data_IF_622623018265
#
_entry.id   IF_622623018265
#
_cell.length_a   1.000
_cell.length_b   1.000
_cell.length_c   1.000
_cell.angle_alpha   90.00
_cell.angle_beta   90.00
_cell.angle_gamma   90.00
#
_symmetry.space_group_name_H-M   'P 1'
#
loop_
_entity.id
_entity.type
_entity.pdbx_description
1 polymer ?
#
# COMPACT_ATOMS: atom_id res chain seq x y z
N UNK A 1 -7.08 6.51 -37.02
CA UNK A 1 -7.04 4.86 -37.00
C UNK A 1 -6.42 4.94 -35.26
N UNK A 2 -6.44 3.37 -34.88
CA UNK A 2 -6.05 3.62 -33.32
C UNK A 2 -4.81 3.06 -33.35
N UNK A 3 -3.62 3.98 -33.09
CA UNK A 3 -2.46 3.46 -33.77
C UNK A 3 -1.99 2.66 -32.15
N UNK A 4 -2.12 1.51 -31.93
CA UNK A 4 -1.56 0.25 -31.32
C UNK A 4 -2.48 -0.15 -29.67
N UNK A 5 -2.19 -1.10 -29.05
CA UNK A 5 -3.38 -1.40 -27.65
C UNK A 5 -2.04 -0.92 -26.77
N UNK A 6 -1.53 -0.04 -26.48
CA UNK A 6 -0.35 0.17 -25.87
C UNK A 6 -0.67 1.32 -24.63
N UNK A 7 -0.14 0.92 -23.21
CA UNK A 7 -0.48 1.70 -21.98
C UNK A 7 -0.20 3.28 -22.52
N UNK A 8 0.53 3.62 -23.27
CA UNK A 8 0.99 4.96 -23.54
C UNK A 8 -0.79 5.57 -24.57
N UNK A 9 -0.53 4.97 -25.48
CA UNK A 9 -1.72 5.32 -26.20
C UNK A 9 -3.26 5.93 -25.55
N UNK A 10 -3.42 5.15 -24.58
CA UNK A 10 -4.57 5.05 -23.90
C UNK A 10 -4.66 6.17 -22.47
N UNK A 11 -3.61 6.28 -22.30
CA UNK A 11 -3.35 7.82 -21.43
C UNK A 11 -3.94 8.82 -21.73
N UNK A 12 -4.21 9.38 -22.82
CA UNK A 12 -4.98 10.60 -23.17
C UNK A 12 -6.52 10.14 -23.60
N UNK A 13 -7.20 9.76 -22.66
CA UNK A 13 -8.31 9.32 -23.32
C UNK A 13 -8.69 9.62 -21.41
N UNK A 14 -9.87 10.25 -21.60
CA UNK A 14 -10.75 10.69 -20.77
C UNK A 14 -10.98 9.41 -19.72
N UNK A 15 -11.32 9.05 -18.66
CA UNK A 15 -12.05 7.85 -18.07
C UNK A 15 -12.31 8.86 -16.38
N UNK A 16 -13.89 7.91 -16.53
CA UNK A 16 -14.62 8.20 -15.25
C UNK A 16 -14.34 7.76 -13.94
N UNK A 17 -13.82 8.44 -13.23
CA UNK A 17 -13.37 7.80 -12.28
C UNK A 17 -13.01 9.28 -10.35
N UNK A 18 -12.98 9.18 -9.69
CA UNK A 18 -12.71 9.73 -9.03
C UNK A 18 -10.99 9.19 -8.05
N UNK A 19 -10.76 10.25 -8.18
CA UNK A 19 -9.02 10.10 -7.57
C UNK A 19 -9.20 10.42 -5.70
N UNK A 20 -8.48 9.23 -5.51
CA UNK A 20 -8.24 9.44 -3.73
C UNK A 20 -7.13 9.01 -3.17
N UNK A 21 -6.74 9.62 -1.90
CA UNK A 21 -5.79 9.08 -1.58
C UNK A 21 -6.09 8.97 0.01
N UNK A 22 -5.74 7.63 0.79
CA UNK A 22 -5.44 7.33 2.13
C UNK A 22 -4.01 7.42 2.33
N UNK A 23 -3.86 8.19 3.38
CA UNK A 23 -2.47 8.96 4.26
C UNK A 23 -2.37 8.70 5.66
N UNK A 24 -1.04 8.90 5.68
CA UNK A 24 -0.90 8.87 7.32
C UNK A 24 -0.76 10.10 7.67
N UNK A 25 -0.98 11.25 6.80
CA UNK A 25 -0.40 13.04 7.00
C UNK A 25 -1.28 13.23 8.18
N UNK A 26 -0.79 14.22 9.20
CA UNK A 26 -1.44 14.97 10.26
C UNK A 26 -2.48 16.05 9.87
N UNK A 27 -3.58 15.16 10.39
CA UNK A 27 -5.07 15.80 10.09
C UNK A 27 -4.80 17.30 10.89
N UNK A 28 -4.11 17.53 11.83
CA UNK A 28 -4.07 18.98 12.32
C UNK A 28 -3.44 20.26 11.68
N UNK A 29 -2.78 19.56 10.22
CA UNK A 29 -2.06 20.04 9.33
C UNK A 29 -0.44 20.43 10.06
N UNK A 30 -0.03 19.95 10.95
CA UNK A 30 1.18 19.71 11.40
C UNK A 30 2.25 18.89 10.75
N UNK A 31 3.40 18.10 11.18
CA UNK A 31 4.45 17.40 10.88
C UNK A 31 4.52 16.26 11.27
N UNK A 32 3.44 15.62 12.18
CA UNK A 32 3.65 14.62 12.39
C UNK A 32 2.60 13.24 11.82
N UNK A 33 3.37 13.22 10.34
CA UNK A 33 3.00 12.62 9.50
C UNK A 33 3.04 10.68 9.45
N UNK A 34 3.99 10.30 10.67
CA UNK A 34 3.75 9.16 10.95
C UNK A 34 2.89 8.65 11.86
N UNK A 35 2.15 7.47 11.85
CA UNK A 35 1.58 6.66 12.67
C UNK A 35 2.03 5.86 13.39
N UNK A 36 2.15 5.88 14.58
CA UNK A 36 3.14 4.51 15.61
C UNK A 36 2.02 3.72 15.58
N UNK A 37 2.54 2.41 15.64
CA UNK A 37 1.86 0.77 15.55
C UNK A 37 2.36 0.45 16.94
N UNK A 38 1.89 0.13 18.29
CA UNK A 38 2.49 -0.05 18.85
C UNK A 38 2.93 -1.64 18.98
N UNK A 39 3.61 -2.23 19.75
CA UNK A 39 3.55 -3.76 19.72
C UNK A 39 2.23 -4.16 19.92
N UNK A 40 2.35 -5.47 19.01
CA UNK A 40 0.91 -6.34 19.27
C UNK A 40 0.00 -5.91 18.53
N UNK A 41 -0.04 -4.18 18.41
CA UNK A 41 -1.31 -3.52 17.53
C UNK A 41 -1.45 -3.53 16.28
N UNK A 42 -2.77 -3.69 15.43
CA UNK A 42 -2.62 -3.32 14.55
C UNK A 42 -3.32 -1.99 13.82
N UNK A 43 -2.58 -1.56 12.95
CA UNK A 43 -3.04 -0.38 11.93
C UNK A 43 -4.29 -0.58 11.31
N UNK A 44 -5.31 -0.31 10.56
CA UNK A 44 -5.98 0.23 9.45
C UNK A 44 -5.83 1.06 8.45
N UNK A 45 -4.65 0.86 7.92
CA UNK A 45 -4.44 1.46 6.80
C UNK A 45 -4.82 2.40 5.48
N UNK A 46 -6.11 1.51 5.14
CA UNK A 46 -6.93 1.85 4.12
C UNK A 46 -8.62 0.65 4.34
N UNK A 47 -9.56 1.24 4.57
CA UNK A 47 -11.07 0.88 4.62
C UNK A 47 -11.94 2.38 3.74
N UNK A 48 -11.83 1.43 2.87
CA UNK A 48 -12.48 1.93 1.35
C UNK A 48 -13.98 1.36 1.19
N UNK A 49 -14.38 2.35 0.87
CA UNK A 49 -15.88 1.81 -0.09
C UNK A 49 -16.14 1.91 -1.18
N UNK A 50 -16.74 0.99 -2.36
CA UNK A 50 -16.50 0.92 -3.81
C UNK A 50 -17.82 0.89 -4.34
N UNK A 51 -17.67 0.79 -5.60
CA UNK A 51 -16.74 0.38 -6.45
C UNK A 51 -15.41 1.38 -6.70
N UNK A 52 -14.18 0.13 -6.35
CA UNK A 52 -13.02 1.40 -6.67
C UNK A 52 -12.06 0.36 -6.91
N UNK A 53 -10.69 1.09 -7.16
CA UNK A 53 -9.32 0.42 -7.48
C UNK A 53 -8.32 1.23 -7.30
N UNK A 54 -7.33 0.28 -6.15
CA UNK A 54 -6.49 0.67 -5.53
C UNK A 54 -5.42 0.32 -6.68
N UNK A 55 -4.58 1.74 -7.19
CA UNK A 55 -3.73 1.59 -8.16
C UNK A 55 -2.19 2.26 -7.75
N UNK A 56 -1.89 2.56 -6.27
CA UNK A 56 -0.50 2.63 -5.84
C UNK A 56 -0.44 2.81 -4.13
N UNK A 57 0.58 1.65 -3.92
CA UNK A 57 0.78 1.58 -2.38
C UNK A 57 2.15 2.18 -1.83
N UNK A 58 2.36 2.75 -1.43
CA UNK A 58 3.33 4.07 -0.80
C UNK A 58 4.07 3.45 0.76
N UNK A 59 5.10 2.95 1.36
CA UNK A 59 5.36 3.36 2.45
C UNK A 59 6.56 2.83 2.94
N UNK A 60 6.88 3.58 4.08
CA UNK A 60 8.39 2.92 5.10
C UNK A 60 8.06 3.39 6.32
N UNK A 61 9.05 2.80 7.24
CA UNK A 61 9.11 2.82 8.38
C UNK A 61 10.57 3.01 9.35
N UNK A 62 10.00 3.35 10.40
CA UNK A 62 11.26 3.75 11.42
C UNK A 62 12.61 2.53 11.45
N UNK A 63 11.85 1.23 11.25
CA UNK A 63 13.00 0.46 11.61
C UNK A 63 12.83 -0.47 10.49
N UNK A 64 13.42 0.10 9.30
CA UNK A 64 13.60 -0.66 7.48
C UNK A 64 14.78 -0.98 7.99
N UNK A 65 15.91 -0.55 8.29
CA UNK A 65 17.40 -0.89 8.46
C UNK A 65 17.17 -1.86 9.55
N UNK A 66 15.93 -2.92 10.38
CA UNK A 66 15.90 -4.04 10.74
C UNK A 66 15.56 -4.94 10.38
N UNK A 67 16.21 -6.51 10.14
CA UNK A 67 15.85 -7.68 9.27
C UNK A 67 14.48 -7.83 9.84
N UNK A 68 15.03 -8.36 11.38
CA UNK A 68 13.69 -8.55 12.03
C UNK A 68 12.06 -8.14 12.07
N UNK A 69 12.39 -6.91 12.39
CA UNK A 69 11.00 -5.84 12.79
C UNK A 69 10.67 -5.82 11.38
N UNK A 70 11.32 -6.07 10.05
CA UNK A 70 10.67 -5.40 8.90
C UNK A 70 10.11 -7.31 8.72
N UNK A 71 10.29 -8.42 9.12
CA UNK A 71 9.63 -9.42 8.98
C UNK A 71 8.51 -9.67 9.94
N UNK A 72 8.60 -8.81 10.70
CA UNK A 72 7.50 -8.61 11.79
C UNK A 72 6.20 -7.96 11.65
N UNK A 73 6.28 -6.96 11.00
CA UNK A 73 5.22 -6.43 10.54
C UNK A 73 4.77 -7.18 9.28
N UNK A 74 3.40 -7.41 9.85
CA UNK A 74 2.20 -8.11 8.91
C UNK A 74 1.36 -7.55 8.03
N UNK A 75 1.46 -7.39 6.58
CA UNK A 75 0.04 -6.49 5.76
C UNK A 75 -0.80 -7.83 5.20
N UNK A 76 -1.60 -7.03 5.79
CA UNK A 76 -3.06 -7.95 5.89
C UNK A 76 -3.92 -6.80 4.39
N UNK A 77 -4.76 -7.53 3.46
CA UNK A 77 -5.67 -7.03 2.96
C UNK A 77 -7.01 -7.84 2.50
N UNK A 78 -8.23 -7.42 2.54
CA UNK A 78 -9.22 -7.89 2.39
C UNK A 78 -10.15 -7.36 1.26
N UNK A 79 -10.84 -7.93 0.31
CA UNK A 79 -11.76 -7.22 -0.62
C UNK A 79 -13.19 -8.07 -0.25
N UNK A 80 -14.17 -6.45 -0.74
CA UNK A 80 -16.09 -7.63 -0.72
C UNK A 80 -16.70 -8.29 -0.08
N UNK A 81 -16.01 -7.91 1.60
CA UNK A 81 -16.33 -8.66 3.51
C UNK A 81 -15.82 -9.76 3.30
N UNK A 82 -14.93 -10.27 2.85
CA UNK A 82 -14.19 -11.70 2.83
C UNK A 82 -14.01 -11.90 4.43
N UNK A 83 -14.38 -12.93 4.89
CA UNK A 83 -13.94 -13.53 6.19
C UNK A 83 -12.09 -13.73 6.39
N UNK A 84 -11.76 -14.03 5.72
CA UNK A 84 -10.67 -14.21 5.45
C UNK A 84 -9.45 -13.07 4.43
N UNK A 85 -8.42 -12.64 4.94
CA UNK A 85 -7.69 -11.88 4.24
C UNK A 85 -6.86 -12.41 3.30
N UNK A 86 -7.02 -11.55 1.87
CA UNK A 86 -6.64 -12.75 0.34
C UNK A 86 -4.98 -12.06 0.54
N UNK A 87 -4.36 -11.20 0.54
CA UNK A 87 -3.12 -11.15 1.01
C UNK A 87 -2.82 -11.16 2.35
N UNK A 88 -1.62 -11.99 3.16
CA UNK A 88 -1.34 -12.19 3.99
C UNK A 88 0.09 -12.27 4.12
N UNK A 89 0.76 -11.66 4.25
CA UNK A 89 2.59 -11.59 3.81
C UNK A 89 2.87 -10.89 4.74
N UNK A 90 4.19 -10.94 5.63
CA UNK A 90 5.37 -9.64 6.23
C UNK A 90 5.34 -8.77 5.05
N UNK A 91 5.50 -7.52 5.07
CA UNK A 91 5.15 -6.18 4.33
C UNK A 91 6.50 -6.17 3.31
N UNK A 92 7.63 -6.27 4.16
CA UNK A 92 9.25 -6.40 3.41
C UNK A 92 9.18 -7.41 1.86
N UNK A 93 8.45 -8.98 2.41
CA UNK A 93 8.32 -9.67 1.31
C UNK A 93 7.16 -9.66 0.34
N UNK A 94 5.99 -8.67 0.51
CA UNK A 94 5.31 -8.52 -0.48
C UNK A 94 6.37 -7.40 -1.35
N UNK A 95 6.51 -6.73 -1.01
CA UNK A 95 7.38 -5.41 -1.80
C UNK A 95 8.61 -6.13 -2.46
N UNK A 96 9.17 -7.37 -2.13
CA UNK A 96 10.45 -8.08 -3.04
C UNK A 96 11.20 -8.12 -1.97
N UNK A 97 11.26 -7.62 -1.07
CA UNK A 97 12.71 -8.01 -0.14
C UNK A 97 12.81 -9.12 0.80
N UNK A 98 12.75 -10.00 -0.05
CA UNK A 98 13.17 -11.09 0.48
C UNK A 98 13.47 -11.58 2.15
N UNK A 99 13.34 -12.38 2.67
CA UNK A 99 14.00 -12.43 3.96
C UNK A 99 14.29 -11.35 4.95
N UNK A 100 13.33 -10.39 4.88
CA UNK A 100 13.53 -9.03 5.65
C UNK A 100 14.76 -7.92 4.83
N UNK A 101 15.22 -8.06 4.07
CA UNK A 101 16.17 -7.38 3.07
C UNK A 101 16.00 -6.08 2.45
N UNK A 102 15.84 -4.97 3.23
CA UNK A 102 15.33 -3.83 2.61
C UNK A 102 16.83 -3.57 1.38
N UNK A 103 16.90 -3.48 0.16
CA UNK A 103 17.65 -2.88 -1.18
C UNK A 103 17.18 -2.64 -1.82
N UNK A 104 17.65 -1.59 -2.67
CA UNK A 104 17.28 -0.88 -3.71
C UNK A 104 16.98 -1.65 -4.71
N UNK A 105 15.85 -1.81 -5.51
CA UNK A 105 16.06 -2.71 -6.78
C UNK A 105 14.29 -1.75 -7.21
N UNK A 106 14.34 -2.53 -8.59
CA UNK A 106 13.23 -1.51 -9.66
C UNK A 106 12.30 -2.79 -10.39
N UNK A 107 11.38 -2.96 -10.10
CA UNK A 107 10.52 -3.65 -11.28
C UNK A 107 9.29 -2.69 -11.98
N UNK A 108 8.78 -3.13 -12.83
CA UNK A 108 7.53 -2.60 -13.13
C UNK A 108 5.95 -2.34 -12.05
N UNK A 109 6.16 -3.15 -11.38
CA UNK A 109 4.72 -3.55 -9.76
C UNK A 109 5.56 -2.75 -8.85
N UNK A 110 6.51 -3.79 -8.96
CA UNK A 110 7.03 -3.10 -7.02
C UNK A 110 8.70 -2.52 -7.39
N UNK A 111 9.10 -1.67 -6.18
CA UNK A 111 10.21 -0.95 -6.31
C UNK A 111 10.66 -0.60 -4.84
N UNK A 112 11.77 -0.79 -4.40
CA UNK A 112 12.19 -0.33 -3.25
C UNK A 112 13.01 1.03 -3.83
N UNK A 113 12.96 2.09 -2.79
CA UNK A 113 14.05 3.16 -2.77
C UNK A 113 13.43 4.29 -2.47
N UNK A 114 14.22 5.44 -2.37
CA UNK A 114 15.63 5.48 -2.45
C UNK A 114 16.38 4.85 -0.54
N UNK A 115 17.13 5.25 -0.29
CA UNK A 115 18.00 4.88 0.58
C UNK A 115 18.20 3.46 0.85
N UNK A 116 18.53 2.53 0.48
CA UNK A 116 19.03 1.22 1.02
C UNK A 116 17.39 0.69 0.65
N UNK A 117 16.30 0.39 -0.02
CA UNK A 117 15.49 0.20 -0.15
C UNK A 117 14.14 0.34 0.70
N UNK A 118 14.17 1.69 1.34
CA UNK A 118 13.41 1.90 2.73
C UNK A 118 12.02 2.38 2.43
N UNK A 119 12.02 2.85 1.41
CA UNK A 119 11.08 3.33 0.14
C UNK A 119 10.40 2.86 -0.69
N UNK A 120 8.95 1.77 0.51
CA UNK A 120 8.61 0.95 -0.74
C UNK A 120 7.19 1.28 -1.49
N UNK A 121 7.03 0.83 -2.55
CA UNK A 121 6.18 0.88 -4.08
C UNK A 121 5.58 -0.21 -4.44
N UNK A 122 4.42 -0.37 -4.70
CA UNK A 122 3.74 -1.46 -5.19
C UNK A 122 2.14 -0.26 -6.68
N UNK A 123 2.56 -1.20 -7.46
CA UNK A 123 1.84 -0.11 -8.27
C UNK A 123 0.61 -1.54 -9.21
N UNK A 124 0.82 -2.78 -8.29
CA UNK A 124 -0.43 -3.81 -8.66
C UNK A 124 -1.61 -3.16 -9.18
N UNK A 125 -2.72 -2.95 -9.83
CA UNK A 125 -4.13 -2.68 -9.86
C UNK A 125 -4.89 -3.47 -8.68
N UNK A 126 -5.58 -3.18 -7.68
CA UNK A 126 -6.54 -4.25 -7.14
C UNK A 126 -7.43 -3.54 -6.95
N UNK A 127 -8.39 -4.11 -7.34
CA UNK A 127 -9.75 -3.39 -7.81
C UNK A 127 -10.92 -4.46 -6.36
N UNK A 128 -11.51 -3.93 -6.58
CA UNK A 128 -12.58 -4.08 -5.46
C UNK A 128 -13.92 -3.53 -5.61
N UNK A 129 -15.33 -4.94 -5.21
CA UNK A 129 -16.51 -4.08 -5.77
C UNK A 129 -17.42 -3.36 -4.56
N UNK A 130 -16.79 -3.79 -3.63
CA UNK A 130 -18.06 -3.35 -2.63
C UNK A 130 -17.28 -2.93 -1.67
N UNK A 131 -15.66 -3.09 -0.97
CA UNK A 131 -15.34 -2.60 0.07
C UNK A 131 -13.60 -3.12 0.18
N UNK A 132 -13.00 -2.72 0.22
CA UNK A 132 -11.19 -2.70 0.08
C UNK A 132 -10.69 -2.41 2.31
N UNK A 133 -10.30 -3.33 2.41
CA UNK A 133 -9.33 -2.92 3.56
C UNK A 133 -7.85 -3.37 3.64
N UNK A 134 -7.32 -2.66 4.22
CA UNK A 134 -5.98 -2.97 4.56
C UNK A 134 -5.41 -2.74 5.55
N UNK A 135 -4.62 -3.76 6.20
CA UNK A 135 -4.07 -3.32 7.98
C UNK A 135 -2.46 -4.07 7.78
N UNK A 136 -1.83 -3.36 8.49
CA UNK A 136 -0.37 -3.76 8.89
C UNK A 136 -0.57 -3.93 10.25
N UNK A 137 -0.51 -5.33 10.93
CA UNK A 137 0.08 -5.61 12.17
C UNK A 137 1.39 -5.05 12.73
N UNK A 138 1.26 -4.79 13.88
CA UNK A 138 3.07 -4.74 14.38
C UNK A 138 3.50 -6.11 15.14
N UNK A 139 4.16 -7.35 15.32
CA UNK A 139 4.16 -8.39 15.55
C UNK A 139 5.94 -8.15 16.61
N UNK A 140 6.69 -6.78 15.83
CA UNK A 140 7.40 -6.37 16.75
C UNK A 140 7.23 -6.01 18.39
N UNK A 141 8.64 -6.19 18.94
CA UNK A 141 8.76 -5.62 20.43
C UNK A 141 8.49 -4.30 20.72
N UNK A 142 8.76 -3.54 19.85
CA UNK A 142 8.75 -2.04 19.87
C UNK A 142 7.74 -1.27 19.09
N UNK A 143 7.67 0.05 19.25
CA UNK A 143 6.88 0.63 18.67
C UNK A 143 7.26 1.00 17.14
N UNK A 144 7.08 1.05 16.50
CA UNK A 144 7.20 1.21 14.70
C UNK A 144 6.60 2.58 14.24
N UNK A 145 6.82 3.61 14.04
CA UNK A 145 6.40 4.52 13.41
C UNK A 145 5.79 4.35 11.56
N UNK A 146 5.07 4.55 11.72
CA UNK A 146 4.20 4.18 10.23
C UNK A 146 4.28 5.40 9.16
N UNK A 147 4.98 5.38 7.89
CA UNK A 147 4.18 6.12 7.35
C UNK A 147 3.75 5.39 5.69
N UNK A 148 2.26 5.83 5.41
CA UNK A 148 2.40 5.03 3.71
C UNK A 148 1.26 6.03 2.77
N UNK A 149 0.94 5.10 2.06
CA UNK A 149 -0.29 6.06 0.93
C UNK A 149 -0.95 4.91 0.49
N UNK A 150 -2.34 5.44 0.09
CA UNK A 150 -2.99 4.41 -0.55
C UNK A 150 -3.95 5.02 -1.60
N UNK A 151 -3.46 5.16 -2.72
CA UNK A 151 -3.49 6.00 -3.71
C UNK A 151 -4.74 4.81 -4.14
N UNK A 152 -6.28 5.47 -4.56
CA UNK A 152 -7.13 4.64 -5.42
C UNK A 152 -7.87 5.43 -5.84
N UNK A 153 -9.02 4.99 -7.01
CA UNK A 153 -9.58 5.08 -7.93
C UNK A 153 -11.19 4.81 -7.42
N UNK A 154 -12.08 5.59 -7.14
CA UNK A 154 -13.22 5.15 -6.89
C UNK A 154 -14.44 5.21 -8.58
N UNK A 155 -15.00 4.27 -8.90
CA UNK A 155 -15.74 4.39 -9.70
C UNK A 155 -17.03 4.61 -9.54
N UNK A 156 -18.23 4.99 -10.70
CA UNK A 156 -20.02 5.81 -10.08
C UNK A 156 -20.44 4.24 -10.29
N UNK A 157 -20.20 3.03 -10.93
CA UNK A 157 -20.13 1.76 -11.34
C UNK A 157 -19.36 0.70 -11.07
N UNK A 158 -19.80 -0.53 -11.25
CA UNK A 158 -18.71 -1.39 -11.56
C UNK A 158 -18.50 -2.27 -12.71
N UNK A 159 -19.44 -1.87 -13.75
CA UNK A 159 -19.84 -2.14 -14.85
C UNK A 159 -19.72 -1.13 -16.50
#
# INVERSE_FOLDING_TARGET
MPIGLTTLTSLAQLRDFRARRLSSFDRSGGNKDAIPIEPGKKLVVAEIDGPGCIKHIWSTNSHAHQREAMRSLVLRMWWDGERTPSVEVPIVDFFGGGFGICKNFWSLPLQMNPDSGRGMVCWFPMPFRRHARIEVHNEWKEPIDFFYYVDHELYPRWD
#
